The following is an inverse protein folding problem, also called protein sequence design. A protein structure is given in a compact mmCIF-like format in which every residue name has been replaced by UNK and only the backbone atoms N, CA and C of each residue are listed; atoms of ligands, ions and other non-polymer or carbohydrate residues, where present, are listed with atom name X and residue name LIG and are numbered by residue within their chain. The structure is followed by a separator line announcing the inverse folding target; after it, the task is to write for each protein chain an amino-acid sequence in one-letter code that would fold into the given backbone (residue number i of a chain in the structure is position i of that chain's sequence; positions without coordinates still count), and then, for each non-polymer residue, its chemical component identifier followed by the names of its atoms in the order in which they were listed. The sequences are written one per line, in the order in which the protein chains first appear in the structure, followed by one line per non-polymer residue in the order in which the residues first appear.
data_IF_336570218708
#
_entry.id   IF_336570218708
#
_cell.length_a   1.000
_cell.length_b   1.000
_cell.length_c   1.000
_cell.angle_alpha   90.00
_cell.angle_beta   90.00
_cell.angle_gamma   90.00
#
_symmetry.space_group_name_H-M   'P 1'
#
loop_
_entity.id
_entity.type
_entity.pdbx_description
1 polymer ?
#
# COMPACT_ATOMS: atom_id res chain seq x y z
N UNK A 1 -27.43 -48.94 -13.64
CA UNK A 1 -28.00 -47.69 -13.54
C UNK A 1 -27.05 -46.48 -13.28
N UNK A 2 -25.88 -46.68 -14.06
CA UNK A 2 -24.68 -46.08 -14.19
C UNK A 2 -25.08 -44.57 -14.82
N UNK A 3 -24.69 -43.27 -14.40
CA UNK A 3 -24.83 -42.50 -14.75
C UNK A 3 -23.02 -42.39 -15.17
N UNK A 4 -22.96 -42.05 -16.69
CA UNK A 4 -21.34 -41.88 -17.13
C UNK A 4 -21.19 -40.98 -16.65
N UNK A 5 -20.07 -40.33 -15.55
CA UNK A 5 -19.28 -38.97 -15.37
C UNK A 5 -18.72 -38.50 -16.87
N UNK A 6 -19.56 -37.40 -17.52
CA UNK A 6 -18.91 -36.55 -18.86
C UNK A 6 -17.84 -35.91 -18.19
N UNK A 7 -16.92 -35.69 -18.69
CA UNK A 7 -15.18 -35.13 -18.28
C UNK A 7 -15.27 -34.35 -19.18
N UNK A 8 -16.62 -33.68 -20.06
CA UNK A 8 -16.53 -32.77 -21.12
C UNK A 8 -16.99 -31.22 -20.06
N UNK A 9 -16.76 -30.87 -18.92
CA UNK A 9 -17.42 -30.00 -18.66
C UNK A 9 -16.35 -28.97 -18.04
N UNK A 10 -15.41 -28.13 -18.95
CA UNK A 10 -14.73 -26.92 -18.95
C UNK A 10 -15.49 -26.02 -18.62
N UNK A 11 -16.65 -25.77 -17.56
CA UNK A 11 -16.80 -24.90 -17.52
C UNK A 11 -16.62 -24.62 -15.91
N UNK A 12 -15.98 -25.38 -15.18
CA UNK A 12 -15.28 -25.11 -13.66
C UNK A 12 -14.46 -24.69 -13.85
N UNK A 13 -13.06 -24.57 -14.69
CA UNK A 13 -11.92 -23.76 -14.68
C UNK A 13 -12.11 -22.38 -15.49
N UNK A 14 -13.44 -22.23 -15.67
CA UNK A 14 -13.96 -20.66 -16.45
C UNK A 14 -14.44 -19.87 -15.47
N UNK A 15 -13.98 -20.04 -14.80
CA UNK A 15 -14.46 -18.85 -13.45
C UNK A 15 -13.62 -18.20 -13.14
N UNK A 16 -12.76 -17.31 -13.54
CA UNK A 16 -13.03 -15.96 -12.73
C UNK A 16 -11.37 -15.70 -12.34
N UNK A 17 -10.65 -16.33 -13.44
CA UNK A 17 -8.90 -15.38 -13.42
C UNK A 17 -9.38 -13.86 -14.22
N UNK A 18 -10.10 -12.81 -13.73
CA UNK A 18 -10.90 -11.90 -13.76
C UNK A 18 -8.72 -11.02 -13.97
N UNK A 19 -8.70 -10.58 -14.94
CA UNK A 19 -7.16 -10.04 -15.43
C UNK A 19 -6.42 -9.14 -14.30
N UNK A 20 -5.41 -9.87 -14.21
CA UNK A 20 -4.24 -9.45 -13.03
C UNK A 20 -4.25 -7.84 -13.23
N UNK A 21 -4.62 -6.96 -11.73
CA UNK A 21 -4.82 -5.27 -12.41
C UNK A 21 -3.16 -5.12 -12.24
N UNK A 22 -2.49 -4.00 -12.79
CA UNK A 22 -1.20 -3.44 -12.79
C UNK A 22 -0.94 -3.39 -11.71
N UNK A 23 -0.26 -4.10 -10.98
CA UNK A 23 0.10 -4.06 -9.45
C UNK A 23 1.06 -2.59 -9.43
N UNK A 24 1.98 -2.57 -10.14
CA UNK A 24 2.97 -1.60 -10.00
C UNK A 24 2.57 -0.20 -10.25
N UNK A 25 1.28 -0.01 -11.17
CA UNK A 25 0.88 1.42 -11.86
C UNK A 25 -0.28 1.83 -10.28
N UNK A 26 -0.59 0.79 -9.59
CA UNK A 26 -1.73 1.06 -9.04
C UNK A 26 -1.01 1.65 -7.16
N UNK A 27 0.52 0.94 -7.18
CA UNK A 27 1.04 1.30 -6.19
C UNK A 27 1.64 2.48 -6.04
N UNK A 28 2.19 2.82 -7.57
CA UNK A 28 2.65 4.03 -8.14
C UNK A 28 1.95 5.73 -7.61
N UNK A 29 0.31 4.91 -8.28
CA UNK A 29 -0.82 5.65 -8.10
C UNK A 29 -1.14 5.86 -6.85
N UNK A 30 -0.83 4.95 -5.81
CA UNK A 30 -1.42 5.53 -4.27
C UNK A 30 -0.19 6.21 -3.63
N UNK A 31 1.06 5.64 -4.36
CA UNK A 31 2.26 6.98 -3.48
C UNK A 31 1.80 7.95 -3.54
N UNK A 32 1.42 7.74 -4.53
CA UNK A 32 1.32 9.76 -5.25
C UNK A 32 0.08 10.09 -4.13
N UNK A 33 -0.57 9.40 -3.42
CA UNK A 33 -2.23 9.69 -2.90
C UNK A 33 -3.17 9.62 -4.20
N UNK A 34 -3.07 9.36 -5.06
CA UNK A 34 -4.12 9.24 -6.01
C UNK A 34 -4.25 7.89 -5.55
N UNK A 35 -6.02 8.31 -6.30
CA UNK A 35 -6.92 6.41 -6.63
C UNK A 35 -5.81 5.14 -7.35
N UNK A 36 -5.87 4.18 -6.80
CA UNK A 36 -5.38 2.85 -7.65
C UNK A 36 -5.61 2.74 -9.02
N UNK A 37 -7.25 2.97 -8.43
CA UNK A 37 -7.94 2.69 -9.78
C UNK A 37 -8.24 3.67 -10.79
N UNK A 38 -8.52 4.51 -10.68
CA UNK A 38 -8.64 5.97 -11.76
C UNK A 38 -7.43 6.72 -11.97
N UNK A 39 -6.55 6.51 -10.87
CA UNK A 39 -5.45 7.60 -10.91
C UNK A 39 -5.62 9.13 -10.50
N UNK A 40 -6.89 9.31 -10.44
CA UNK A 40 -7.40 11.00 -10.05
C UNK A 40 -7.82 11.55 -9.53
N UNK A 41 -8.66 10.53 -8.57
CA UNK A 41 -9.34 10.95 -7.37
C UNK A 41 -8.23 10.71 -6.24
N UNK A 42 -8.41 12.27 -5.28
CA UNK A 42 -7.52 11.76 -4.26
C UNK A 42 -7.80 10.76 -3.14
N UNK A 43 -6.78 9.58 -3.29
CA UNK A 43 -6.95 8.63 -1.87
C UNK A 43 -7.18 9.16 -0.88
N UNK A 44 -6.88 10.09 -0.13
CA UNK A 44 -7.07 10.42 1.23
C UNK A 44 -7.60 11.35 1.37
N UNK A 45 -8.38 11.48 2.64
CA UNK A 45 -9.78 13.07 2.59
C UNK A 45 -8.92 13.71 4.18
N UNK A 46 -7.97 13.18 4.57
CA UNK A 46 -7.35 13.71 5.35
C UNK A 46 -5.64 12.92 5.33
N UNK A 47 -4.59 13.87 6.35
CA UNK A 47 -3.44 13.15 6.66
C UNK A 47 -3.04 11.48 6.30
N UNK A 48 -3.83 11.16 6.92
CA UNK A 48 -3.61 9.52 7.19
C UNK A 48 -4.74 8.86 6.93
N UNK A 49 -5.84 9.19 6.64
CA UNK A 49 -7.59 9.04 6.55
C UNK A 49 -7.64 8.85 5.11
N UNK A 50 -8.04 7.33 4.86
CA UNK A 50 -8.42 6.95 3.37
C UNK A 50 -9.86 7.73 3.30
N UNK A 51 -10.39 7.47 2.14
CA UNK A 51 -11.93 8.36 1.77
C UNK A 51 -12.67 6.76 1.54
N UNK A 52 -13.94 6.54 1.81
CA UNK A 52 -14.72 5.51 1.99
C UNK A 52 -14.81 5.17 0.70
N UNK A 53 -14.62 6.25 -0.12
CA UNK A 53 -14.98 5.82 -1.77
C UNK A 53 -14.08 6.95 -2.58
N UNK A 54 -13.94 7.00 -3.55
CA UNK A 54 -13.12 7.71 -4.81
C UNK A 54 -14.32 8.63 -5.19
N UNK A 55 -13.90 9.96 -5.50
CA UNK A 55 -14.63 10.97 -6.04
C UNK A 55 -14.82 11.02 -7.08
N UNK A 56 -14.46 10.18 -8.36
CA UNK A 56 -13.53 10.61 -9.56
C UNK A 56 -14.61 9.07 -9.69
N UNK A 57 -14.27 8.02 -9.51
CA UNK A 57 -14.67 6.86 -10.06
C UNK A 57 -15.74 6.07 -9.49
N UNK A 58 -16.06 6.06 -7.85
CA UNK A 58 -16.68 5.78 -6.98
C UNK A 58 -16.42 4.37 -6.68
N UNK A 59 -15.20 3.99 -6.42
CA UNK A 59 -14.31 3.26 -6.32
C UNK A 59 -14.22 2.89 -4.37
N UNK A 60 -14.79 1.37 -4.05
CA UNK A 60 -14.83 1.51 -2.40
C UNK A 60 -13.13 1.22 -2.28
N UNK A 61 -12.65 2.10 -0.91
CA UNK A 61 -11.37 2.32 -0.68
C UNK A 61 -11.82 2.02 0.76
N UNK A 62 -12.39 1.90 1.42
CA UNK A 62 -12.64 1.46 3.33
C UNK A 62 -12.39 0.31 3.77
N UNK A 63 -12.26 -0.59 2.46
CA UNK A 63 -11.86 -2.48 2.98
C UNK A 63 -10.69 -2.39 2.98
N UNK A 64 -9.58 -1.13 3.07
CA UNK A 64 -8.29 -1.36 3.35
C UNK A 64 -7.93 -1.93 5.19
N UNK A 65 -6.64 -2.27 5.24
CA UNK A 65 -6.26 -3.10 6.53
C UNK A 65 -4.96 -2.72 6.48
N UNK A 66 -4.31 -1.42 6.37
CA UNK A 66 -3.32 -0.49 6.60
C UNK A 66 -2.31 -0.12 7.24
N UNK A 67 -2.68 -0.41 8.66
CA UNK A 67 -2.31 0.71 9.68
C UNK A 67 -0.94 0.49 10.24
N UNK A 68 -0.39 -0.97 10.24
CA UNK A 68 0.61 -1.36 10.88
C UNK A 68 2.57 -0.94 10.37
N UNK A 69 1.92 -1.75 8.68
CA UNK A 69 3.12 -1.78 7.37
C UNK A 69 3.56 -0.42 7.19
N UNK A 70 3.13 0.53 7.14
CA UNK A 70 3.30 1.91 6.99
C UNK A 70 4.33 2.42 7.82
N UNK A 71 3.97 2.48 9.08
CA UNK A 71 4.84 2.89 10.28
C UNK A 71 6.42 1.86 10.14
N UNK A 72 6.30 0.80 10.00
CA UNK A 72 7.52 -0.39 10.09
C UNK A 72 8.21 0.28 8.39
N UNK A 73 7.65 0.21 7.44
CA UNK A 73 8.61 0.70 5.92
C UNK A 73 9.29 2.38 6.34
N UNK A 74 8.58 3.05 7.10
CA UNK A 74 9.05 4.11 7.42
C UNK A 74 10.48 4.30 8.61
N UNK A 75 10.00 3.81 9.26
CA UNK A 75 10.92 3.70 10.22
C UNK A 75 12.69 2.96 9.91
N UNK A 76 12.39 1.87 8.63
CA UNK A 76 13.20 0.85 8.04
C UNK A 76 13.82 2.07 7.14
N UNK A 77 13.54 2.57 6.02
CA UNK A 77 13.98 3.92 5.43
C UNK A 77 14.66 4.61 6.22
N UNK A 78 13.65 5.40 6.87
CA UNK A 78 13.82 6.66 7.54
C UNK A 78 15.54 6.19 8.47
N UNK A 79 15.59 5.35 8.99
CA UNK A 79 16.82 5.03 9.74
C UNK A 79 18.39 4.41 8.38
N UNK A 80 17.83 3.99 7.87
CA UNK A 80 18.56 3.54 6.92
C UNK A 80 19.90 4.91 5.69
N UNK A 81 18.49 6.07 6.02
CA UNK A 81 18.84 7.24 5.30
C UNK A 81 20.09 8.06 6.71
N UNK A 82 19.39 8.40 8.03
CA UNK A 82 19.52 8.81 9.40
C UNK A 82 20.98 8.44 9.45
N UNK A 83 21.10 7.14 10.31
CA UNK A 83 22.39 6.41 10.63
C UNK A 83 23.46 6.51 9.64
N UNK A 84 23.49 6.29 8.01
CA UNK A 84 24.41 6.60 7.50
C UNK A 84 24.92 8.33 7.39
N UNK A 85 24.11 8.65 7.16
CA UNK A 85 24.40 10.29 6.89
C UNK A 85 25.37 10.50 8.82
N UNK A 86 24.85 10.20 9.56
CA UNK A 86 25.04 10.24 10.77
C UNK A 86 26.39 10.08 11.36
N UNK A 87 26.64 8.82 11.13
CA UNK A 87 28.12 8.13 10.56
C UNK A 87 28.97 8.57 10.00
N UNK A 88 28.62 9.23 8.62
CA UNK A 88 29.56 10.29 7.95
C UNK A 88 29.61 11.62 8.19
N UNK A 89 29.08 12.17 8.68
CA UNK A 89 29.73 13.60 9.49
C UNK A 89 29.63 13.65 10.91
N UNK A 90 29.81 12.49 11.51
CA UNK A 90 30.54 12.13 12.93
C UNK A 90 32.12 12.04 11.89
N UNK A 91 32.75 11.33 11.32
CA UNK A 91 34.00 10.87 11.01
C UNK A 91 34.18 11.91 10.16
N UNK A 92 33.53 13.17 9.25
CA UNK A 92 34.40 13.78 8.60
C UNK A 92 34.71 15.03 9.33
N UNK A 93 33.63 15.87 10.59
CA UNK A 93 33.82 17.11 11.00
C UNK A 93 33.48 16.89 11.96
N UNK A 94 33.76 15.99 13.31
CA UNK A 94 32.97 15.54 14.70
C UNK A 94 32.43 16.79 15.44
N UNK A 95 31.00 17.41 14.65
CA UNK A 95 30.35 18.02 15.16
C UNK A 95 30.41 18.34 16.64
N UNK A 96 29.67 19.44 17.28
CA UNK A 96 29.12 19.78 18.61
C UNK A 96 28.12 19.44 18.52
N UNK A 97 27.42 18.47 19.96
CA UNK A 97 26.40 17.64 20.18
C UNK A 97 25.17 18.42 19.95
N UNK A 98 25.36 19.47 19.93
CA UNK A 98 24.15 20.40 19.99
C UNK A 98 23.39 20.30 18.32
N UNK A 99 24.61 19.93 17.25
CA UNK A 99 24.11 19.80 15.88
C UNK A 99 23.18 18.46 15.92
N UNK A 100 24.34 17.73 15.98
CA UNK A 100 23.70 16.19 16.08
C UNK A 100 22.13 16.04 17.04
N UNK A 101 21.84 16.85 18.09
CA UNK A 101 20.44 17.22 18.78
C UNK A 101 19.61 17.42 18.00
N UNK A 102 19.39 18.47 17.51
CA UNK A 102 19.16 19.45 16.40
C UNK A 102 18.53 19.03 15.24
N UNK A 103 19.49 18.30 14.35
CA UNK A 103 20.06 18.49 12.98
C UNK A 103 18.60 17.19 12.83
N UNK A 104 19.41 15.40 13.88
CA UNK A 104 18.93 14.49 13.52
C UNK A 104 17.37 14.36 13.49
N UNK A 105 16.87 14.87 14.75
CA UNK A 105 15.57 14.73 15.45
C UNK A 105 14.75 15.30 14.64
N UNK A 106 14.72 16.41 13.48
CA UNK A 106 14.35 17.56 13.15
C UNK A 106 14.28 16.42 11.44
N UNK A 107 15.53 15.95 11.03
CA UNK A 107 15.38 15.40 9.81
C UNK A 107 14.60 13.94 10.22
N UNK A 108 14.53 13.34 11.12
CA UNK A 108 13.77 12.01 11.43
C UNK A 108 12.45 12.60 11.35
N UNK A 109 11.84 13.04 11.83
CA UNK A 109 10.60 14.03 11.82
C UNK A 109 9.88 14.27 10.54
N UNK A 110 10.76 15.08 9.98
CA UNK A 110 10.68 15.40 8.28
C UNK A 110 10.41 14.44 7.38
N UNK A 111 11.32 13.52 7.48
CA UNK A 111 11.20 12.30 6.67
C UNK A 111 10.45 11.17 6.93
N UNK A 112 9.99 11.13 8.19
CA UNK A 112 8.47 10.16 8.78
C UNK A 112 7.59 10.46 8.91
N UNK A 113 7.12 12.60 8.48
CA UNK A 113 5.71 12.46 7.79
C UNK A 113 5.65 13.19 6.71
N UNK A 114 6.81 12.80 5.43
CA UNK A 114 7.19 12.26 4.63
C UNK A 114 6.20 11.10 3.89
N UNK A 115 7.08 10.14 4.56
CA UNK A 115 7.07 8.91 3.88
C UNK A 115 5.85 8.42 4.22
N UNK A 116 5.48 8.58 5.60
CA UNK A 116 4.16 7.13 6.29
C UNK A 116 2.75 7.80 5.01
N UNK A 117 2.11 9.15 4.74
CA UNK A 117 1.37 8.91 3.89
C UNK A 117 1.52 8.50 2.28
N UNK A 118 2.57 8.54 2.07
CA UNK A 118 3.34 8.01 0.71
C UNK A 118 3.65 6.41 0.85
N UNK A 119 3.64 5.97 2.23
CA UNK A 119 4.05 4.58 2.05
C UNK A 119 2.49 3.90 2.29
N UNK A 120 2.07 4.11 3.29
CA UNK A 120 0.28 3.82 3.62
C UNK A 120 -0.15 4.16 1.71
N UNK A 121 -0.80 4.84 0.76
CA UNK A 121 -1.43 5.10 -0.23
C UNK A 121 -0.81 3.91 -1.43
N UNK A 122 0.79 3.40 -0.85
CA UNK A 122 1.22 2.34 -2.10
C UNK A 122 1.00 1.05 -1.43
N UNK A 123 0.76 0.84 -0.44
CA UNK A 123 0.19 -0.18 0.51
C UNK A 123 -1.74 -0.59 0.09
N UNK A 124 -2.17 0.47 0.38
CA UNK A 124 -3.78 0.78 -0.58
C UNK A 124 -3.37 -0.15 -1.60
N UNK A 125 -2.99 0.62 -2.68
CA UNK A 125 -2.92 0.46 -4.21
C UNK A 125 -2.67 -1.02 -4.69
N UNK A 126 -1.55 -1.64 -3.89
CA UNK A 126 -0.98 -3.10 -3.42
C UNK A 126 -1.99 -3.84 -3.09
N UNK A 127 -2.58 -3.65 -1.74
CA UNK A 127 -4.14 -4.25 -1.43
C UNK A 127 -5.02 -4.28 -2.82
N UNK A 128 -5.38 -3.13 -2.94
CA UNK A 128 -6.59 -2.82 -4.32
C UNK A 128 -6.01 -3.83 -5.38
N UNK A 129 -4.78 -3.88 -5.95
CA UNK A 129 -4.40 -4.10 -7.07
C UNK A 129 -4.61 -6.21 -7.18
N UNK A 130 -4.08 -6.97 -5.74
CA UNK A 130 -4.19 -8.19 -5.33
C UNK A 130 -5.71 -8.50 -4.82
N UNK A 131 -6.26 -7.61 -4.79
CA UNK A 131 -8.07 -7.88 -4.54
C UNK A 131 -8.28 -8.40 -3.19
N UNK A 132 -6.96 -7.99 -2.13
CA UNK A 132 -6.98 -8.36 -0.57
C UNK A 132 -7.78 -8.03 -0.04
N UNK A 133 -8.19 -8.44 1.15
CA UNK A 133 -8.95 -7.53 2.23
C UNK A 133 -10.35 -6.85 1.95
N UNK A 134 -11.23 -7.42 1.15
CA UNK A 134 -12.27 -7.49 0.75
C UNK A 134 -12.47 -6.19 -0.70
N UNK A 135 -11.31 -6.13 -1.23
CA UNK A 135 -10.96 -5.89 -2.21
C UNK A 135 -11.50 -6.75 -3.80
N UNK A 136 -11.64 -8.36 -3.39
CA UNK A 136 -12.11 -9.79 -4.36
C UNK A 136 -13.09 -9.10 -4.62
N UNK A 137 -13.84 -9.78 -5.17
CA UNK A 137 -15.21 -10.45 -6.18
C UNK A 137 -15.94 -11.18 -5.20
N UNK A 138 -17.25 -10.87 -4.68
CA UNK A 138 -17.82 -11.83 -4.08
C UNK A 138 -17.69 -13.45 -4.47
N UNK A 139 -17.39 -13.69 -5.62
CA UNK A 139 -17.30 -15.22 -6.61
C UNK A 139 -16.31 -15.94 -5.49
N UNK A 140 -14.91 -15.24 -5.14
CA UNK A 140 -13.89 -15.89 -4.32
C UNK A 140 -14.60 -16.30 -2.95
N UNK A 141 -15.35 -15.24 -2.29
CA UNK A 141 -16.07 -15.32 -1.18
C UNK A 141 -17.03 -16.96 -0.90
N UNK A 142 -17.36 -16.63 -2.04
CA UNK A 142 -18.57 -18.19 -2.39
C UNK A 142 -17.65 -19.29 -2.35
N UNK A 143 -16.22 -19.31 -2.75
CA UNK A 143 -15.57 -20.25 -3.04
C UNK A 143 -14.64 -20.74 -1.71
N UNK A 144 -14.49 -19.87 -0.94
CA UNK A 144 -13.51 -20.37 0.21
C UNK A 144 -14.29 -20.25 1.60
N UNK A 145 -15.74 -20.29 1.86
CA UNK A 145 -15.68 -20.43 3.31
C UNK A 145 -16.91 -21.13 3.01
N UNK A 146 -17.52 -21.84 4.16
CA UNK A 146 -18.47 -22.47 5.06
C UNK A 146 -20.07 -21.77 5.20
#
# INVERSE_FOLDING_TARGET
MSMPMDMSDARIYETAEASPRPAFQSILRGFGGACPACGRGRLFHKFLKVSDNCPDCGEALHHHQADDAPPYFTIMIVGHIVVPMMLWLELAYLPPLWVHATLWPALTLVLSLWFLPRLKGAIVGWQWALRMHGFGSDAEEKMHGV
#
